data_IF_385738243464
#
_entry.id   IF_385738243464
#
_cell.length_a   1.000
_cell.length_b   1.000
_cell.length_c   1.000
_cell.angle_alpha   90.00
_cell.angle_beta   90.00
_cell.angle_gamma   90.00
#
_symmetry.space_group_name_H-M   'P 1'
#
loop_
_entity.id
_entity.type
_entity.pdbx_description
1 polymer ?
#
# COMPACT_ATOMS: atom_id res chain seq x y z
N UNK A 1 -23.49 18.77 33.98
CA UNK A 1 -22.68 17.41 33.62
C UNK A 1 -20.94 17.31 33.20
N UNK A 2 -20.66 16.47 33.98
CA UNK A 2 -18.83 16.44 34.38
C UNK A 2 -18.30 16.50 33.52
N UNK A 3 -17.27 17.38 33.49
CA UNK A 3 -16.47 17.23 32.38
C UNK A 3 -15.44 16.15 32.96
N UNK A 4 -15.21 15.09 32.59
CA UNK A 4 -14.60 14.18 32.74
C UNK A 4 -12.77 14.53 32.32
N UNK A 5 -12.11 14.62 33.27
CA UNK A 5 -10.99 14.50 33.00
C UNK A 5 -9.79 14.23 32.30
N UNK A 6 -10.25 15.10 30.99
CA UNK A 6 -9.47 14.55 29.52
C UNK A 6 -7.79 14.09 29.89
N UNK A 7 -7.80 13.81 28.44
CA UNK A 7 -6.02 13.11 28.67
C UNK A 7 -5.81 15.15 28.01
N UNK A 8 -4.56 15.19 29.25
CA UNK A 8 -4.02 16.29 29.13
C UNK A 8 -3.76 16.78 27.63
N UNK A 9 -4.29 17.24 26.91
CA UNK A 9 -3.91 18.17 25.60
C UNK A 9 -5.07 17.72 24.59
N UNK A 10 -5.90 17.08 24.49
CA UNK A 10 -7.23 16.99 23.66
C UNK A 10 -8.41 17.52 24.26
N UNK A 11 -9.21 18.17 23.18
CA UNK A 11 -10.62 19.01 23.01
C UNK A 11 -11.65 17.92 23.91
N UNK A 12 -12.53 18.45 25.17
CA UNK A 12 -13.31 17.69 25.87
C UNK A 12 -14.26 17.32 25.23
N UNK A 13 -14.55 18.29 23.74
CA UNK A 13 -15.63 17.54 23.24
C UNK A 13 -15.50 16.63 22.31
N UNK A 14 -14.31 16.51 22.24
CA UNK A 14 -14.29 15.62 20.83
C UNK A 14 -14.15 13.91 21.14
N UNK A 15 -15.10 12.78 20.77
CA UNK A 15 -14.96 11.75 21.15
C UNK A 15 -15.42 11.14 20.10
N UNK A 16 -15.61 9.66 19.93
CA UNK A 16 -16.43 8.55 19.32
C UNK A 16 -17.75 8.75 19.25
N UNK A 17 -18.10 8.45 17.85
CA UNK A 17 -19.76 8.55 17.32
C UNK A 17 -20.96 7.48 18.44
N UNK A 18 -20.55 6.85 19.21
CA UNK A 18 -20.91 6.37 19.90
C UNK A 18 -20.45 6.34 21.27
N UNK A 19 -19.15 6.97 21.52
CA UNK A 19 -18.95 6.93 23.22
C UNK A 19 -18.08 8.28 23.18
N UNK A 20 -18.71 9.24 23.63
CA UNK A 20 -18.20 10.74 23.89
C UNK A 20 -17.09 10.67 24.67
N UNK A 21 -16.67 10.11 25.96
CA UNK A 21 -15.86 10.22 26.47
C UNK A 21 -14.65 9.24 26.10
N UNK A 22 -14.40 8.10 25.01
CA UNK A 22 -13.46 7.87 24.28
C UNK A 22 -12.80 8.77 22.99
N UNK A 23 -11.70 8.50 22.59
CA UNK A 23 -11.19 9.95 21.85
C UNK A 23 -10.46 8.54 20.70
N UNK A 24 -9.96 9.24 19.53
CA UNK A 24 -8.81 8.50 19.08
C UNK A 24 -7.50 9.71 18.99
N UNK A 25 -6.75 9.13 19.29
CA UNK A 25 -5.45 9.80 19.52
C UNK A 25 -5.05 10.97 18.58
N UNK A 26 -5.52 10.07 17.03
CA UNK A 26 -4.83 10.78 16.12
C UNK A 26 -6.47 10.95 15.15
N UNK A 27 -5.84 12.26 13.85
CA UNK A 27 -6.65 12.73 13.29
C UNK A 27 -8.13 11.39 12.17
N UNK A 28 -9.59 11.21 12.62
CA UNK A 28 -9.95 10.67 12.25
C UNK A 28 -11.29 10.92 12.14
N UNK A 29 -11.97 10.13 10.84
CA UNK A 29 -13.18 10.07 10.41
C UNK A 29 -14.27 9.87 11.82
N UNK A 30 -13.74 9.20 12.74
CA UNK A 30 -14.28 8.79 13.99
C UNK A 30 -14.77 9.70 14.88
N UNK A 31 -13.80 10.63 15.12
CA UNK A 31 -13.43 11.81 15.76
C UNK A 31 -14.62 12.34 15.60
N UNK A 32 -15.74 12.69 16.67
CA UNK A 32 -17.35 13.71 16.38
C UNK A 32 -16.33 14.61 17.29
N UNK A 33 -17.16 16.16 17.23
CA UNK A 33 -17.32 16.70 17.82
C UNK A 33 -18.61 17.24 18.73
N UNK A 34 -18.62 16.44 19.96
CA UNK A 34 -19.99 16.90 20.62
C UNK A 34 -20.34 17.74 21.39
N UNK A 35 -19.83 19.08 20.99
CA UNK A 35 -19.76 20.17 21.26
C UNK A 35 -20.91 21.29 20.16
N UNK A 36 -21.43 20.48 19.17
CA UNK A 36 -22.21 20.90 18.19
C UNK A 36 -23.55 20.20 18.17
N UNK A 37 -24.26 20.62 17.28
CA UNK A 37 -25.88 20.04 17.05
C UNK A 37 -26.36 20.29 15.93
N UNK A 38 -26.43 18.73 15.10
CA UNK A 38 -25.82 17.29 15.65
C UNK A 38 -24.60 16.98 15.91
N UNK A 39 -23.96 16.14 16.33
CA UNK A 39 -22.53 16.01 16.36
C UNK A 39 -22.05 15.80 14.80
N UNK A 40 -20.56 16.21 14.64
CA UNK A 40 -20.34 16.13 13.53
C UNK A 40 -19.28 16.03 13.67
N UNK A 41 -18.05 15.07 12.56
CA UNK A 41 -16.95 15.35 12.53
C UNK A 41 -16.02 16.51 11.82
N UNK A 42 -14.96 16.76 12.58
CA UNK A 42 -13.85 18.08 11.92
C UNK A 42 -13.24 17.09 11.03
N UNK A 43 -12.76 18.43 10.06
CA UNK A 43 -11.98 18.07 9.26
C UNK A 43 -10.65 17.07 9.40
N UNK A 44 -10.10 16.31 9.08
CA UNK A 44 -8.89 15.44 9.40
C UNK A 44 -7.74 16.71 10.24
N UNK A 45 -7.69 17.71 9.40
CA UNK A 45 -6.54 18.81 9.14
C UNK A 45 -6.98 19.64 10.51
N UNK A 46 -8.30 19.74 10.56
CA UNK A 46 -8.56 20.59 11.90
C UNK A 46 -8.36 19.81 13.72
N UNK A 47 -8.83 18.65 13.12
CA UNK A 47 -8.35 17.64 14.30
C UNK A 47 -6.92 17.71 14.80
N UNK A 48 -5.92 17.36 13.37
CA UNK A 48 -4.68 17.18 13.86
C UNK A 48 -3.89 18.41 14.34
N UNK A 49 -4.09 19.70 14.00
CA UNK A 49 -3.67 21.15 14.26
C UNK A 49 -4.50 21.77 15.64
N UNK A 50 -5.54 21.45 15.94
CA UNK A 50 -6.36 22.13 16.40
C UNK A 50 -7.09 21.19 17.99
N UNK A 51 -8.06 20.26 17.09
CA UNK A 51 -8.72 19.52 18.38
C UNK A 51 -8.15 18.26 19.35
N UNK A 52 -6.75 17.91 18.64
CA UNK A 52 -6.20 16.91 19.36
C UNK A 52 -4.93 17.74 19.82
N UNK A 53 -5.12 18.70 20.24
CA UNK A 53 -3.57 19.58 20.75
C UNK A 53 -4.56 20.38 21.44
N UNK A 54 -3.29 20.84 22.82
CA UNK A 54 -4.02 22.01 23.28
C UNK A 54 -4.40 23.23 22.99
N UNK A 55 -4.47 23.51 21.46
CA UNK A 55 -5.21 25.02 20.61
C UNK A 55 -6.61 24.56 20.65
N UNK A 56 -6.68 23.20 21.08
CA UNK A 56 -8.37 23.42 20.89
C UNK A 56 -9.17 24.42 21.96
N UNK A 57 -8.23 24.89 22.90
CA UNK A 57 -8.46 26.39 23.79
C UNK A 57 -9.01 27.43 22.72
N UNK A 58 -8.53 27.57 21.78
CA UNK A 58 -8.87 28.39 20.69
C UNK A 58 -9.58 28.44 19.62
N UNK A 59 -10.10 27.20 19.86
CA UNK A 59 -11.46 26.28 18.76
C UNK A 59 -12.37 27.60 18.66
N UNK A 60 -12.65 28.45 17.67
CA UNK A 60 -14.03 28.71 17.80
C UNK A 60 -15.37 28.24 18.10
N UNK A 61 -15.18 27.09 17.56
CA UNK A 61 -16.49 26.25 18.12
C UNK A 61 -16.38 25.70 19.46
N UNK A 62 -14.96 25.72 19.84
CA UNK A 62 -15.01 24.97 21.64
C UNK A 62 -15.36 26.57 22.46
N UNK A 63 -15.56 27.62 21.56
CA UNK A 63 -16.04 28.95 22.69
C UNK A 63 -17.07 29.48 22.24
N UNK A 64 -17.68 29.11 21.24
CA UNK A 64 -18.92 29.22 21.32
C UNK A 64 -19.83 28.51 21.38
N UNK A 65 -21.33 29.12 21.51
CA UNK A 65 -22.58 28.59 22.40
C UNK A 65 -22.82 26.80 22.19
N UNK A 66 -22.77 26.09 23.60
CA UNK A 66 -22.73 24.67 23.06
C UNK A 66 -23.87 24.19 22.27
N UNK A 67 -24.43 23.87 21.47
CA UNK A 67 -25.08 22.70 21.14
C UNK A 67 -25.11 24.02 19.43
N UNK A 68 -24.31 24.55 19.24
CA UNK A 68 -24.23 25.53 18.19
C UNK A 68 -24.12 24.84 16.95
N UNK A 69 -24.17 25.40 15.80
CA UNK A 69 -24.04 24.64 14.18
C UNK A 69 -22.31 24.57 13.99
N UNK A 70 -21.98 23.14 13.28
CA UNK A 70 -20.71 23.29 12.96
C UNK A 70 -20.36 24.20 11.62
N UNK A 71 -19.63 25.25 11.78
CA UNK A 71 -18.93 25.47 10.51
C UNK A 71 -18.68 24.76 8.86
N UNK A 72 -19.15 25.04 7.96
CA UNK A 72 -19.23 24.39 7.25
C UNK A 72 -17.92 23.90 6.96
N UNK A 73 -16.60 25.13 6.66
CA UNK A 73 -15.41 24.31 6.17
C UNK A 73 -14.91 24.10 7.46
N UNK A 74 -15.08 23.56 8.43
CA UNK A 74 -14.48 22.52 9.62
C UNK A 74 -15.37 21.00 9.02
N UNK A 75 -16.59 20.93 8.71
CA UNK A 75 -17.05 19.96 8.61
C UNK A 75 -16.29 18.96 7.25
N UNK A 76 -15.96 17.97 6.98
CA UNK A 76 -15.79 16.99 6.17
C UNK A 76 -16.87 16.54 5.17
N UNK A 77 -16.15 17.46 4.08
CA UNK A 77 -16.66 17.53 2.48
C UNK A 77 -17.02 16.15 2.46
N UNK A 78 -17.77 15.38 2.19
CA UNK A 78 -18.06 14.12 1.76
C UNK A 78 -18.26 14.14 0.70
N UNK A 79 -17.10 14.16 -0.61
CA UNK A 79 -17.58 13.71 -2.08
C UNK A 79 -18.26 12.72 -2.36
N UNK A 80 -19.36 13.22 -2.40
CA UNK A 80 -20.13 11.49 -2.23
C UNK A 80 -20.20 11.64 -4.03
N UNK A 81 -19.73 10.02 -3.84
CA UNK A 81 -19.67 9.61 -5.57
C UNK A 81 -21.44 10.10 -6.06
N UNK A 82 -21.03 10.52 -7.32
CA UNK A 82 -22.35 10.76 -8.18
C UNK A 82 -22.88 9.60 -8.06
N UNK A 83 -23.90 9.49 -7.17
CA UNK A 83 -25.66 8.67 -7.10
C UNK A 83 -25.60 8.56 -8.70
N UNK A 84 -25.03 7.36 -9.32
CA UNK A 84 -25.69 6.61 -10.73
C UNK A 84 -27.02 6.13 -10.55
N UNK A 85 -28.41 6.62 -11.12
CA UNK A 85 -29.36 6.41 -10.94
C UNK A 85 -29.95 5.10 -11.34
N UNK A 86 -30.25 4.68 -9.60
CA UNK A 86 -30.35 3.11 -9.55
C UNK A 86 -31.13 2.34 -10.66
N UNK A 87 -32.25 3.47 -11.39
CA UNK A 87 -33.22 3.07 -12.87
C UNK A 87 -32.09 2.37 -13.94
N UNK A 88 -30.72 2.69 -14.03
CA UNK A 88 -29.95 2.27 -15.47
C UNK A 88 -29.27 0.66 -14.74
N UNK A 89 -29.33 0.29 -13.30
CA UNK A 89 -29.12 -0.65 -13.05
C UNK A 89 -30.09 -1.78 -13.47
N UNK A 90 -31.09 -1.39 -12.76
CA UNK A 90 -32.80 -2.26 -13.40
C UNK A 90 -32.65 -2.39 -14.88
N UNK A 91 -32.39 -1.36 -15.31
CA UNK A 91 -32.92 -1.54 -17.20
C UNK A 91 -31.84 -2.78 -17.48
N UNK A 92 -30.72 -2.15 -16.95
CA UNK A 92 -29.41 -3.22 -17.65
C UNK A 92 -29.70 -4.58 -17.05
N UNK A 93 -30.37 -4.83 -16.09
CA UNK A 93 -30.61 -6.50 -15.41
C UNK A 93 -32.02 -6.93 -16.31
N UNK A 94 -32.98 -6.07 -16.22
CA UNK A 94 -34.59 -6.55 -17.24
C UNK A 94 -33.54 -6.71 -19.02
N UNK A 95 -32.92 -6.03 -19.58
CA UNK A 95 -32.20 -6.35 -20.51
C UNK A 95 -31.79 -7.30 -20.78
N UNK A 96 -30.56 -8.00 -20.24
CA UNK A 96 -29.91 -9.13 -20.18
C UNK A 96 -30.97 -10.32 -19.72
N UNK A 97 -32.19 -10.07 -18.68
CA UNK A 97 -32.87 -11.26 -18.68
C UNK A 97 -33.95 -11.46 -19.82
N UNK A 98 -34.14 -10.71 -20.82
CA UNK A 98 -35.01 -10.70 -21.76
C UNK A 98 -33.79 -11.58 -22.73
N UNK A 99 -32.69 -11.05 -23.17
CA UNK A 99 -31.87 -11.77 -23.45
C UNK A 99 -31.39 -13.16 -23.37
N UNK A 100 -31.17 -13.49 -21.88
CA UNK A 100 -31.58 -15.18 -21.59
C UNK A 100 -32.70 -15.50 -22.27
N UNK A 101 -33.93 -15.07 -21.56
CA UNK A 101 -35.13 -15.39 -22.08
C UNK A 101 -35.28 -16.22 -23.41
N UNK A 102 -34.26 -15.00 -24.68
CA UNK A 102 -34.67 -14.83 -25.75
C UNK A 102 -33.96 -15.92 -26.62
N UNK A 103 -32.65 -16.28 -25.74
CA UNK A 103 -31.75 -17.17 -26.35
C UNK A 103 -32.40 -19.00 -25.21
N UNK A 104 -33.12 -18.81 -24.35
CA UNK A 104 -33.56 -20.03 -23.53
C UNK A 104 -34.75 -20.18 -24.69
N UNK A 105 -35.98 -19.36 -25.25
CA UNK A 105 -36.79 -20.22 -26.55
C UNK A 105 -36.08 -20.61 -27.83
N UNK A 106 -34.78 -19.76 -28.49
CA UNK A 106 -34.11 -20.26 -29.17
C UNK A 106 -33.64 -21.58 -29.50
N UNK A 107 -33.68 -21.96 -28.21
CA UNK A 107 -32.72 -23.06 -27.76
C UNK A 107 -33.69 -24.45 -27.73
N UNK A 108 -35.09 -24.27 -27.29
CA UNK A 108 -36.52 -25.08 -27.39
C UNK A 108 -36.49 -25.41 -28.64
N UNK A 109 -36.60 -24.28 -29.54
CA UNK A 109 -36.80 -24.52 -31.20
C UNK A 109 -36.04 -25.36 -32.16
N UNK A 110 -35.27 -25.58 -31.37
CA UNK A 110 -33.59 -26.63 -32.19
C UNK A 110 -33.69 -28.06 -31.49
N UNK A 111 -34.61 -27.86 -30.57
CA UNK A 111 -34.83 -29.49 -29.50
C UNK A 111 -35.99 -30.59 -30.87
N UNK A 112 -36.12 -30.24 -32.01
CA UNK A 112 -37.44 -30.85 -32.47
C UNK A 112 -36.42 -31.75 -33.93
N UNK A 113 -35.55 -32.65 -33.27
CA UNK A 113 -35.25 -33.39 -34.68
C UNK A 113 -33.93 -34.21 -34.24
N UNK A 114 -33.16 -35.21 -33.53
CA UNK A 114 -32.86 -36.24 -33.92
C UNK A 114 -33.25 -37.56 -33.37
N UNK A 115 -33.23 -38.83 -33.92
CA UNK A 115 -33.96 -39.74 -33.41
C UNK A 115 -32.84 -41.11 -32.97
N UNK A 116 -33.65 -41.58 -32.65
CA UNK A 116 -33.02 -42.96 -31.29
C UNK A 116 -32.80 -43.90 -32.18
N UNK A 117 -31.31 -44.66 -31.76
CA UNK A 117 -30.75 -45.85 -31.75
C UNK A 117 -30.14 -46.66 -30.26
N UNK A 118 -30.94 -47.70 -30.19
CA UNK A 118 -30.56 -48.13 -28.95
C UNK A 118 -28.77 -49.26 -29.13
N UNK A 119 -28.17 -49.32 -28.07
CA UNK A 119 -27.27 -50.40 -27.17
C UNK A 119 -26.37 -50.62 -27.89
N UNK A 120 -25.55 -51.54 -27.19
CA UNK A 120 -24.85 -51.89 -25.85
C UNK A 120 -23.73 -51.56 -24.81
N UNK A 121 -23.69 -52.16 -23.69
CA UNK A 121 -22.51 -52.84 -23.03
C UNK A 121 -21.43 -51.62 -22.40
N UNK A 122 -21.69 -52.02 -21.14
CA UNK A 122 -20.39 -51.45 -20.05
C UNK A 122 -19.48 -52.35 -20.29
N UNK A 123 -17.89 -51.58 -20.37
CA UNK A 123 -17.03 -52.01 -19.47
C UNK A 123 -15.81 -51.20 -18.78
N UNK A 124 -15.72 -52.23 -17.70
CA UNK A 124 -14.78 -51.10 -16.86
C UNK A 124 -13.20 -51.21 -17.06
N UNK A 125 -12.25 -50.00 -17.18
CA UNK A 125 -11.06 -50.34 -17.31
C UNK A 125 -10.06 -49.30 -16.29
N UNK A 126 -9.30 -49.89 -15.47
CA UNK A 126 -8.37 -49.55 -14.61
C UNK A 126 -7.43 -48.82 -15.20
N UNK A 127 -7.28 -47.64 -15.54
CA UNK A 127 -5.94 -46.97 -15.85
C UNK A 127 -5.09 -46.63 -14.65
N UNK A 128 -4.05 -47.46 -14.46
CA UNK A 128 -3.08 -47.16 -13.67
C UNK A 128 -2.09 -45.78 -13.50
N UNK A 129 -1.85 -45.33 -12.74
CA UNK A 129 -1.38 -44.23 -13.02
C UNK A 129 0.40 -44.67 -12.87
N UNK A 130 1.33 -43.81 -13.54
CA UNK A 130 2.69 -44.55 -13.62
C UNK A 130 3.31 -42.74 -12.39
N UNK A 131 3.69 -43.13 -11.50
CA UNK A 131 4.78 -42.27 -10.36
C UNK A 131 6.12 -41.82 -11.63
N UNK A 132 6.53 -41.29 -11.68
CA UNK A 132 7.77 -40.26 -12.14
C UNK A 132 8.82 -40.85 -11.16
N UNK A 133 9.42 -42.12 -11.92
CA UNK A 133 10.58 -42.35 -11.33
C UNK A 133 11.88 -41.52 -11.34
N UNK A 134 12.45 -40.76 -10.20
CA UNK A 134 13.94 -39.79 -10.13
C UNK A 134 14.63 -41.11 -10.87
N UNK A 135 15.86 -40.56 -11.61
CA UNK A 135 16.70 -41.35 -11.99
C UNK A 135 18.05 -40.40 -11.47
N UNK A 136 18.41 -40.78 -10.84
CA UNK A 136 20.02 -40.16 -10.97
C UNK A 136 21.09 -40.92 -11.49
N UNK A 137 21.67 -40.33 -12.40
CA UNK A 137 22.70 -40.32 -13.35
C UNK A 137 23.96 -39.65 -12.64
N UNK A 138 24.92 -40.04 -11.84
CA UNK A 138 26.14 -40.44 -11.55
C UNK A 138 26.88 -40.45 -12.71
N UNK A 139 27.68 -39.86 -13.63
CA UNK A 139 28.73 -40.08 -14.47
C UNK A 139 30.03 -38.85 -14.05
N UNK A 140 31.11 -39.45 -13.57
CA UNK A 140 32.61 -38.57 -13.84
C UNK A 140 33.10 -39.35 -15.35
N UNK A 141 33.92 -38.05 -15.84
CA UNK A 141 35.32 -38.16 -16.36
C UNK A 141 36.03 -37.07 -15.68
N UNK A 142 37.13 -37.46 -14.91
CA UNK A 142 38.42 -37.54 -15.02
C UNK A 142 39.10 -37.21 -16.28
N UNK A 143 39.99 -36.13 -16.58
CA UNK A 143 41.29 -35.69 -17.00
C UNK A 143 40.86 -34.34 -17.64
N UNK A 144 41.84 -33.37 -17.56
CA UNK A 144 43.47 -33.17 -17.52
C UNK A 144 43.69 -31.62 -16.72
N UNK A 145 44.88 -31.88 -16.28
CA UNK A 145 45.50 -30.17 -15.95
C UNK A 145 45.94 -30.01 -17.26
N UNK A 146 45.91 -28.66 -16.95
CA UNK A 146 46.69 -27.62 -18.10
C UNK A 146 47.41 -26.39 -17.64
N UNK A 147 48.63 -25.60 -17.49
CA UNK A 147 48.46 -24.74 -17.07
C UNK A 147 49.04 -23.47 -18.24
N UNK A 148 48.47 -22.42 -17.51
CA UNK A 148 49.48 -20.96 -17.46
C UNK A 148 48.32 -20.37 -18.59
N UNK A 149 47.96 -18.99 -18.71
CA UNK A 149 48.67 -17.66 -17.98
C UNK A 149 47.77 -17.07 -16.65
N UNK A 150 49.02 -16.54 -15.77
CA UNK A 150 48.79 -15.51 -15.19
C UNK A 150 48.58 -14.38 -15.36
N UNK A 151 47.49 -13.60 -15.43
CA UNK A 151 47.24 -11.99 -15.88
C UNK A 151 47.28 -11.48 -14.37
N UNK A 152 48.33 -10.70 -14.17
CA UNK A 152 48.19 -9.95 -12.75
C UNK A 152 47.87 -8.96 -12.99
N UNK A 153 46.78 -8.57 -11.99
CA UNK A 153 45.75 -7.32 -11.90
C UNK A 153 46.23 -6.36 -11.36
N UNK A 154 46.56 -5.47 -12.44
CA UNK A 154 47.20 -4.12 -11.77
C UNK A 154 46.51 -4.10 -10.30
N UNK A 155 47.46 -2.66 -10.00
CA UNK A 155 46.65 -2.63 -8.65
C UNK A 155 45.76 -1.35 -8.87
N UNK A 156 44.24 -1.45 -8.25
CA UNK A 156 42.77 -0.59 -8.20
C UNK A 156 43.65 0.84 -7.80
N UNK A 157 44.36 1.25 -9.65
CA UNK A 157 43.79 3.30 -9.46
C UNK A 157 43.05 3.43 -8.60
N UNK A 158 43.04 4.16 -7.48
CA UNK A 158 41.85 5.23 -6.84
C UNK A 158 41.41 6.40 -7.52
N UNK A 159 40.98 5.80 -8.68
CA UNK A 159 40.15 7.12 -9.57
C UNK A 159 38.98 7.46 -8.25
N UNK A 160 39.35 8.57 -8.04
CA UNK A 160 38.15 9.56 -7.12
C UNK A 160 36.84 9.23 -7.61
N UNK A 161 35.94 8.31 -7.23
CA UNK A 161 34.37 8.29 -7.33
C UNK A 161 33.93 9.47 -7.46
N UNK A 162 33.20 10.06 -8.71
CA UNK A 162 32.50 11.23 -8.90
C UNK A 162 31.42 10.97 -7.99
N UNK A 163 31.90 12.41 -6.74
CA UNK A 163 30.52 13.21 -5.90
C UNK A 163 29.57 12.95 -6.51
N UNK A 164 28.00 12.23 -6.39
CA UNK A 164 27.10 12.13 -7.31
C UNK A 164 26.29 13.59 -6.98
N UNK A 165 26.45 14.12 -7.99
CA UNK A 165 25.92 15.60 -7.72
C UNK A 165 24.05 15.72 -7.49
N UNK A 166 23.23 14.75 -6.62
CA UNK A 166 21.98 14.66 -6.73
C UNK A 166 21.81 14.63 -5.25
N UNK A 167 20.26 15.30 -4.95
CA UNK A 167 19.79 15.22 -3.66
C UNK A 167 20.30 14.01 -2.74
N UNK A 168 20.50 13.73 -1.30
CA UNK A 168 20.52 12.34 -0.90
C UNK A 168 18.82 11.91 -0.83
N UNK A 169 18.80 11.06 -0.68
CA UNK A 169 17.48 10.00 -0.21
C UNK A 169 16.87 9.75 1.27
N UNK A 170 17.21 11.23 1.85
CA UNK A 170 16.85 11.16 3.20
C UNK A 170 15.47 11.20 3.39
N UNK A 171 14.99 11.07 4.56
CA UNK A 171 13.63 11.19 5.18
C UNK A 171 12.88 12.39 4.50
N UNK A 172 11.54 12.07 3.95
CA UNK A 172 10.63 13.60 3.82
C UNK A 172 11.45 13.71 2.38
N UNK A 173 12.00 13.56 1.68
CA UNK A 173 12.44 13.80 0.53
C UNK A 173 12.02 12.62 -0.72
N UNK A 174 11.47 13.29 -2.21
CA UNK A 174 10.67 12.63 -2.99
C UNK A 174 11.96 12.05 -3.82
N UNK A 175 11.51 10.28 -4.01
CA UNK A 175 12.08 9.38 -4.38
C UNK A 175 11.51 8.63 -5.68
N UNK A 176 12.31 9.16 -7.25
CA UNK A 176 11.39 8.09 -8.15
C UNK A 176 10.97 9.16 -9.06
N UNK A 177 11.23 9.04 -10.51
CA UNK A 177 10.49 10.30 -11.49
C UNK A 177 8.68 9.85 -11.51
N UNK A 178 8.54 8.83 -11.79
CA UNK A 178 7.51 8.21 -12.74
C UNK A 178 6.55 7.57 -11.42
N UNK A 179 7.33 6.86 -10.39
CA UNK A 179 6.56 6.86 -9.52
C UNK A 179 7.01 7.25 -8.46
N UNK A 180 6.36 8.06 -7.85
CA UNK A 180 6.99 8.88 -6.40
C UNK A 180 6.68 8.10 -5.06
N UNK A 181 8.12 8.50 -4.35
CA UNK A 181 7.51 8.04 -2.97
C UNK A 181 8.13 9.04 -1.86
N UNK A 182 8.02 8.77 -0.47
CA UNK A 182 8.53 9.57 0.59
C UNK A 182 8.95 8.05 1.58
N UNK A 183 9.88 8.68 2.20
CA UNK A 183 10.62 7.55 3.30
C UNK A 183 10.35 8.56 4.65
N UNK A 184 9.28 7.77 5.39
CA UNK A 184 8.82 8.98 6.76
C UNK A 184 8.85 8.44 7.66
N UNK A 185 9.32 8.87 8.84
CA UNK A 185 9.11 8.44 10.43
C UNK A 185 8.29 8.97 10.88
N UNK A 186 6.96 8.19 11.48
CA UNK A 186 5.76 8.70 11.90
C UNK A 186 6.59 9.27 13.46
N UNK A 187 5.87 10.41 13.77
CA UNK A 187 5.80 11.13 14.98
C UNK A 187 4.19 11.17 15.64
N UNK A 188 4.39 11.19 17.21
CA UNK A 188 3.34 11.68 17.65
C UNK A 188 2.00 12.04 16.77
N UNK A 189 0.89 11.33 16.99
CA UNK A 189 -0.40 12.07 16.51
C UNK A 189 -0.49 11.69 14.83
N UNK A 190 0.19 11.37 14.28
CA UNK A 190 0.25 10.89 12.81
C UNK A 190 -0.61 9.38 12.55
N UNK A 191 -1.22 9.52 11.34
CA UNK A 191 -1.79 7.90 11.03
C UNK A 191 -1.87 7.83 9.53
N UNK A 192 -1.98 6.44 9.32
CA UNK A 192 -1.75 6.16 7.90
C UNK A 192 -3.22 6.68 6.85
N UNK A 193 -4.44 7.41 7.65
CA UNK A 193 -5.39 8.41 7.25
C UNK A 193 -4.69 9.42 7.07
N UNK A 194 -3.78 10.02 7.91
CA UNK A 194 -3.50 11.33 7.73
C UNK A 194 -2.29 11.44 6.26
N UNK A 195 -1.33 10.67 6.18
CA UNK A 195 -0.90 10.77 5.23
C UNK A 195 -1.11 10.31 4.14
N UNK A 196 -1.97 9.44 3.98
CA UNK A 196 -2.96 9.50 2.54
C UNK A 196 -3.82 10.29 1.99
N UNK A 197 -4.10 11.34 3.09
CA UNK A 197 -4.72 12.86 2.64
C UNK A 197 -3.75 13.81 2.02
N UNK A 198 -2.46 13.94 3.15
CA UNK A 198 -1.88 14.83 2.68
C UNK A 198 -0.85 14.43 1.24
N UNK A 199 -0.92 13.08 0.80
CA UNK A 199 0.04 12.97 -0.45
C UNK A 199 -0.86 12.08 -0.98
N UNK A 200 -2.33 12.61 -1.52
CA UNK A 200 -3.12 12.54 -2.13
C UNK A 200 -3.16 10.85 -2.43
N UNK A 201 -3.26 10.09 -1.85
CA UNK A 201 -3.25 8.44 -1.54
C UNK A 201 -4.34 8.04 -1.42
N UNK A 202 -4.02 6.44 -0.81
CA UNK A 202 -5.07 6.07 -0.02
C UNK A 202 -4.76 5.15 1.02
N UNK A 203 -5.21 4.63 2.01
CA UNK A 203 -4.57 4.07 3.29
C UNK A 203 -4.57 2.66 2.43
N UNK A 204 -5.11 2.16 1.34
CA UNK A 204 -5.14 0.63 0.82
C UNK A 204 -3.78 0.87 0.56
N UNK A 205 -3.26 1.58 -0.65
CA UNK A 205 -2.37 2.08 -0.97
C UNK A 205 -1.11 2.03 -0.46
N UNK A 206 -0.82 2.88 0.72
CA UNK A 206 -0.12 2.88 1.47
C UNK A 206 0.47 1.01 2.20
N UNK A 207 -0.97 0.44 2.54
CA UNK A 207 -0.14 -0.42 3.76
C UNK A 207 -0.26 -1.44 2.12
N UNK A 208 -0.54 -1.47 0.84
CA UNK A 208 0.26 -2.39 0.00
C UNK A 208 1.39 -2.02 -0.53
N UNK A 209 1.92 -1.04 -0.48
CA UNK A 209 3.36 -0.91 -0.75
C UNK A 209 4.21 -0.82 0.58
N UNK A 210 4.29 -0.83 1.81
CA UNK A 210 4.73 -1.25 2.55
C UNK A 210 4.92 -3.09 3.14
N UNK A 211 6.30 -3.33 2.99
CA UNK A 211 6.35 -4.62 3.65
C UNK A 211 6.23 -4.88 4.71
N UNK A 212 5.73 -5.96 4.84
CA UNK A 212 5.43 -6.08 6.36
C UNK A 212 4.60 -4.98 7.49
N UNK A 213 3.98 -3.95 7.21
CA UNK A 213 3.44 -2.97 7.78
C UNK A 213 2.41 -3.50 8.51
N UNK A 214 2.78 -3.23 10.13
CA UNK A 214 2.17 -3.32 11.57
C UNK A 214 1.28 -2.56 11.59
N UNK A 215 -0.03 -2.17 11.98
CA UNK A 215 -1.59 -1.70 11.75
C UNK A 215 -1.89 -2.09 13.54
N UNK A 216 -1.92 -0.99 14.11
CA UNK A 216 -1.50 0.56 13.83
C UNK A 216 -0.45 0.23 13.73
N UNK A 217 0.28 1.87 13.16
CA UNK A 217 1.78 2.34 13.01
C UNK A 217 1.83 2.79 14.25
N UNK A 218 3.23 2.77 15.16
CA UNK A 218 3.65 3.48 15.91
C UNK A 218 4.74 4.40 15.74
N UNK A 219 4.84 5.27 16.69
CA UNK A 219 5.52 6.65 16.41
C UNK A 219 7.36 5.83 16.72
N UNK A 220 8.15 6.60 15.45
CA UNK A 220 9.56 5.97 14.92
C UNK A 220 9.25 5.31 13.79
N UNK A 221 8.34 4.34 13.88
CA UNK A 221 7.86 3.82 12.55
C UNK A 221 8.10 4.39 11.46
N UNK A 222 9.22 3.17 10.57
CA UNK A 222 9.72 3.91 9.33
C UNK A 222 8.82 3.45 8.15
N UNK A 223 7.65 4.09 7.15
CA UNK A 223 7.22 4.41 6.14
C UNK A 223 6.85 4.66 4.70
N UNK A 224 7.12 4.04 3.83
CA UNK A 224 7.03 4.14 2.55
C UNK A 224 5.54 4.67 2.29
N UNK A 225 5.56 6.52 1.76
CA UNK A 225 4.38 6.66 1.46
C UNK A 225 4.34 7.48 -0.23
N UNK A 226 3.40 6.49 -0.89
CA UNK A 226 3.45 7.20 -2.04
C UNK A 226 2.74 8.51 -2.31
N UNK A 227 3.35 8.99 -3.57
CA UNK A 227 2.75 10.71 -3.93
C UNK A 227 1.75 10.07 -5.28
N UNK A 228 0.31 11.02 -4.74
CA UNK A 228 -0.45 10.75 -6.09
C UNK A 228 -0.83 9.77 -6.70
N UNK A 229 -0.91 8.60 -5.69
CA UNK A 229 -1.58 7.79 -6.38
C UNK A 229 -2.83 6.78 -5.60
N UNK A 230 -3.77 6.47 -6.24
CA UNK A 230 -4.92 6.03 -5.51
C UNK A 230 -4.88 4.55 -5.70
N UNK A 231 -4.56 3.88 -7.20
CA UNK A 231 -4.63 2.49 -6.95
C UNK A 231 -3.56 1.86 -7.18
N UNK A 232 -3.10 0.68 -6.20
CA UNK A 232 -1.75 0.14 -6.58
C UNK A 232 -0.70 -0.56 -7.19
N UNK A 233 -1.75 -0.85 -8.57
CA UNK A 233 -1.32 -1.49 -9.62
C UNK A 233 -0.66 -2.70 -9.60
N UNK A 234 0.40 -2.64 -10.08
CA UNK A 234 1.55 -3.57 -9.99
C UNK A 234 3.17 -3.20 -9.38
N UNK A 235 2.75 -1.93 -8.62
CA UNK A 235 3.95 -1.63 -8.15
C UNK A 235 4.30 -3.11 -6.79
N UNK A 236 5.18 -3.54 -6.34
CA UNK A 236 5.95 -3.94 -5.80
C UNK A 236 5.82 -3.38 -4.33
N UNK A 237 5.57 -4.03 -2.77
CA UNK A 237 5.95 -4.19 -1.76
C UNK A 237 7.71 -3.04 -1.57
N UNK A 238 8.02 -2.43 -0.69
CA UNK A 238 9.06 -1.65 -0.42
C UNK A 238 9.34 -2.03 1.08
N UNK A 239 10.71 -2.51 1.46
CA UNK A 239 11.15 -2.31 2.56
C UNK A 239 12.17 -1.06 2.80
N UNK A 240 11.99 0.02 3.70
CA UNK A 240 12.96 0.79 3.41
C UNK A 240 14.08 0.44 4.16
N UNK A 241 15.20 0.57 3.71
CA UNK A 241 16.79 0.20 4.04
C UNK A 241 17.66 1.24 4.46
N UNK A 242 18.15 1.73 5.58
CA UNK A 242 18.92 2.77 5.82
C UNK A 242 19.92 2.71 5.86
N UNK A 243 21.21 3.74 5.37
CA UNK A 243 22.28 3.81 5.01
C UNK A 243 23.29 3.40 6.22
N UNK A 244 24.32 2.56 7.00
CA UNK A 244 24.99 3.08 7.87
C UNK A 244 26.34 3.19 7.77
N UNK A 245 26.34 2.92 6.97
CA UNK A 245 27.76 2.40 6.62
C UNK A 245 28.56 3.64 5.43
N UNK A 246 29.89 3.98 4.88
CA UNK A 246 30.49 4.54 3.51
C UNK A 246 30.60 3.71 2.70
N UNK A 247 30.10 4.07 1.76
CA UNK A 247 30.95 2.81 0.47
C UNK A 247 29.53 1.76 -0.01
N UNK A 248 28.68 1.51 0.49
CA UNK A 248 27.41 0.91 0.01
C UNK A 248 27.25 1.25 -1.42
N UNK A 249 27.13 0.62 -2.11
CA UNK A 249 26.43 1.16 -3.87
C UNK A 249 25.02 0.42 -4.11
N UNK A 250 24.29 0.44 -5.03
CA UNK A 250 23.30 0.00 -5.66
C UNK A 250 23.34 -1.73 -5.41
N UNK A 251 24.37 -1.73 -6.58
CA UNK A 251 25.30 -3.23 -6.65
C UNK A 251 25.07 -4.34 -5.35
N UNK A 252 26.00 -3.88 -4.23
CA UNK A 252 26.08 -4.46 -3.25
C UNK A 252 25.12 -4.97 -2.45
N UNK A 253 23.91 -3.58 -2.27
CA UNK A 253 22.31 -3.73 -2.34
C UNK A 253 21.91 -4.81 -3.03
N UNK A 254 21.59 -5.14 -3.85
CA UNK A 254 21.04 -5.86 -4.65
C UNK A 254 21.67 -7.21 -4.49
N UNK A 255 22.24 -7.47 -4.25
CA UNK A 255 23.49 -8.84 -3.86
C UNK A 255 22.95 -9.39 -2.94
N UNK A 256 22.97 -8.15 -1.80
CA UNK A 256 22.71 -8.37 -0.04
C UNK A 256 21.20 -9.08 0.07
N UNK A 257 19.98 -8.63 -0.75
CA UNK A 257 18.49 -8.86 -1.07
C UNK A 257 18.14 -9.50 -1.83
N UNK A 258 19.13 -10.15 -2.59
CA UNK A 258 18.84 -10.70 -3.98
C UNK A 258 17.71 -10.01 -4.55
N UNK A 259 17.66 -8.85 -4.96
CA UNK A 259 16.69 -8.34 -5.52
C UNK A 259 17.82 -8.01 -6.91
N UNK A 260 16.72 -8.05 -7.90
CA UNK A 260 16.91 -7.78 -9.54
C UNK A 260 17.83 -6.09 -9.40
N UNK A 261 18.99 -5.95 -10.07
CA UNK A 261 19.51 -4.26 -10.04
C UNK A 261 18.91 -3.51 -10.61
N UNK A 262 18.04 -4.15 -12.18
CA UNK A 262 17.49 -3.34 -13.04
C UNK A 262 15.88 -2.52 -12.32
N UNK A 263 15.12 -3.32 -11.55
CA UNK A 263 14.17 -2.69 -10.91
C UNK A 263 14.51 -2.15 -9.50
N UNK A 264 15.90 -2.14 -8.98
CA UNK A 264 16.45 -1.53 -7.72
C UNK A 264 15.98 -0.50 -8.09
N UNK A 265 17.28 -0.09 -9.38
CA UNK A 265 17.88 1.30 -9.52
C UNK A 265 16.39 2.06 -10.14
N UNK A 266 15.59 1.67 -10.68
CA UNK A 266 14.35 1.91 -11.44
C UNK A 266 13.84 2.54 -10.37
N UNK A 267 13.28 1.96 -8.76
CA UNK A 267 12.88 2.09 -7.90
C UNK A 267 12.88 3.63 -7.28
N UNK A 268 14.48 3.21 -6.93
CA UNK A 268 15.16 4.64 -6.39
C UNK A 268 15.83 5.59 -7.44
N UNK A 269 15.69 5.42 -8.42
CA UNK A 269 16.43 6.74 -9.45
C UNK A 269 17.53 6.90 -9.05
N UNK A 270 19.17 5.30 -9.11
CA UNK A 270 20.10 5.48 -8.55
C UNK A 270 20.93 5.07 -9.58
N UNK A 271 22.28 5.21 -10.42
CA UNK A 271 22.76 4.50 -11.03
C UNK A 271 23.47 3.15 -10.08
N UNK A 272 23.82 2.22 -10.76
CA UNK A 272 24.28 0.96 -9.82
C UNK A 272 25.76 1.33 -9.83
N UNK A 273 26.29 2.13 -9.48
CA UNK A 273 27.57 2.23 -8.99
C UNK A 273 27.86 3.63 -8.00
N UNK A 274 26.36 4.36 -7.69
CA UNK A 274 26.40 5.45 -6.73
C UNK A 274 26.68 5.11 -5.31
N UNK A 275 27.69 5.54 -5.16
CA UNK A 275 28.11 5.49 -3.61
C UNK A 275 27.01 6.10 -2.84
N UNK A 276 26.55 5.51 -1.91
CA UNK A 276 25.36 5.67 -1.32
C UNK A 276 26.58 6.28 -0.04
N UNK A 277 25.86 7.76 0.95
CA UNK A 277 26.23 8.01 2.09
C UNK A 277 25.35 7.98 3.16
N UNK A 278 25.86 7.45 4.86
CA UNK A 278 24.88 6.93 5.71
C UNK A 278 24.19 8.08 6.24
N UNK A 279 22.77 7.56 5.98
CA UNK A 279 21.67 8.43 6.59
C UNK A 279 20.74 8.53 5.24
N UNK A 280 21.26 8.04 4.28
CA UNK A 280 20.54 7.76 3.05
C UNK A 280 19.85 6.58 3.07
N UNK A 281 18.00 6.70 2.20
CA UNK A 281 17.40 5.13 2.68
C UNK A 281 17.65 4.86 0.91
N UNK A 282 17.26 3.47 1.00
CA UNK A 282 16.54 2.75 -0.26
C UNK A 282 15.46 2.05 -0.49
N UNK A 283 14.72 2.42 -1.23
CA UNK A 283 13.39 1.21 -1.46
C UNK A 283 14.08 0.10 -1.99
N UNK A 284 13.88 -1.18 -1.17
CA UNK A 284 13.77 -1.98 -1.32
C UNK A 284 13.08 -3.27 -1.84
N UNK A 285 12.74 -3.51 -2.98
CA UNK A 285 11.40 -3.92 -3.45
C UNK A 285 11.32 -5.16 -3.21
N UNK A 286 10.41 -6.04 -3.07
CA UNK A 286 9.34 -6.97 -1.88
C UNK A 286 8.21 -7.34 -2.46
N UNK A 287 8.15 -8.72 -2.73
CA UNK A 287 6.64 -9.45 -3.24
C UNK A 287 5.23 -8.81 -1.88
N UNK A 288 4.41 -8.42 -2.90
CA UNK A 288 3.28 -7.81 -2.05
C UNK A 288 2.57 -9.05 -1.43
N UNK A 289 2.61 -8.63 -0.07
CA UNK A 289 2.08 -9.72 0.87
C UNK A 289 0.53 -9.24 0.46
N UNK A 290 -0.58 -9.55 0.04
CA UNK A 290 -2.14 -9.65 0.05
C UNK A 290 -2.47 -10.07 1.55
N UNK A 291 -2.88 -9.33 2.17
CA UNK A 291 -3.68 -9.57 3.51
C UNK A 291 -4.97 -10.05 3.37
N UNK A 292 -5.50 -10.37 2.18
CA UNK A 292 -6.82 -10.52 2.01
C UNK A 292 -6.77 -12.11 1.00
N UNK A 293 -6.33 -13.13 1.86
CA UNK A 293 -6.39 -14.73 1.77
C UNK A 293 -7.17 -15.11 2.46
N UNK A 294 -8.17 -14.85 3.56
CA UNK A 294 -9.27 -16.06 3.86
C UNK A 294 -10.49 -15.90 3.46
#
# INVERSE_FOLDING_TARGET
>A
MGLSAGQSGICPYLGLPEDADSVQDYPSANNVCHHVSPPTVPTLTHQTNCCLTEEYARCQVYTAEHNSKMPAELTIKESRPPRRPVRWFFVSLAAVAAVLVGLFLLNDARKTGQATVPGPAATSTHTAVPFLLIRDSTATPTHAVSPTATSTPLPPTLTPTAKANRAPHSLDVVIGEQDKFIIHRVSSGESIQLFATQHNTTPDVIKSVNHNLVVPIWVDSIIIIPLDRKDPGDLPAFEPYGIADKGLTLRDIAGKFNVDLEILTLYNDLLPEDVLEPGEWVLIPRERTYWYRY
#
